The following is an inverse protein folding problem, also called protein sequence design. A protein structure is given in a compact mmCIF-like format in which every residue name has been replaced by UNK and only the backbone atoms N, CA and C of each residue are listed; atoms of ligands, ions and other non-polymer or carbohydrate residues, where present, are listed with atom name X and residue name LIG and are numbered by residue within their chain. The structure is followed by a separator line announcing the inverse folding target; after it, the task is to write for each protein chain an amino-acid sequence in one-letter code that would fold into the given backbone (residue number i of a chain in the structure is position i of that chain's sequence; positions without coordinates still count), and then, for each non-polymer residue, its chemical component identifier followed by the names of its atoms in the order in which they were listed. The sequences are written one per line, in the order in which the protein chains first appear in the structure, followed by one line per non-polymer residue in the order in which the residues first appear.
data_IF_625168926884
#
_entry.id   IF_625168926884
#
_cell.length_a   1.000
_cell.length_b   1.000
_cell.length_c   1.000
_cell.angle_alpha   90.00
_cell.angle_beta   90.00
_cell.angle_gamma   90.00
#
_symmetry.space_group_name_H-M   'P 1'
#
loop_
_entity.id
_entity.type
_entity.pdbx_description
1 polymer ?
#
# COMPACT_ATOMS: atom_id res chain seq x y z
N UNK A 1 27.99 1.81 24.92
CA UNK A 1 27.96 1.93 23.46
C UNK A 1 27.05 0.75 22.15
N UNK A 2 27.19 -0.45 22.25
CA UNK A 2 27.23 -1.16 21.48
C UNK A 2 25.34 -1.02 21.15
N UNK A 3 25.09 -0.83 22.29
CA UNK A 3 23.37 -0.96 22.77
C UNK A 3 22.79 0.26 22.18
N UNK A 4 23.25 1.64 22.51
CA UNK A 4 22.60 2.42 21.44
C UNK A 4 21.97 2.54 19.84
N UNK A 5 23.31 1.88 19.61
CA UNK A 5 22.94 1.32 17.91
C UNK A 5 22.39 -0.07 17.43
N UNK A 6 22.53 -0.54 18.53
CA UNK A 6 21.20 -1.46 18.06
C UNK A 6 19.79 -0.98 18.73
N UNK A 7 19.66 -0.45 19.59
CA UNK A 7 18.05 -0.04 19.92
C UNK A 7 18.43 1.38 18.49
N UNK A 8 18.80 1.64 18.18
CA UNK A 8 18.49 2.48 16.67
C UNK A 8 18.12 2.08 15.93
N UNK A 9 18.82 0.59 15.59
CA UNK A 9 18.24 -0.16 14.24
C UNK A 9 17.23 -0.92 14.78
N UNK A 10 16.77 -1.15 16.35
CA UNK A 10 15.52 -1.64 16.60
C UNK A 10 14.75 -0.82 16.35
N UNK A 11 14.37 0.66 16.72
CA UNK A 11 13.77 1.28 15.92
C UNK A 11 13.48 1.91 15.05
N UNK A 12 14.72 1.48 13.73
CA UNK A 12 14.34 1.67 12.36
C UNK A 12 13.90 0.49 12.04
N UNK A 13 13.87 -0.74 12.46
CA UNK A 13 13.61 -1.86 12.24
C UNK A 13 12.11 -2.08 12.42
N UNK A 14 11.59 -1.04 13.76
CA UNK A 14 10.39 -1.56 14.02
C UNK A 14 9.52 -0.15 13.14
N UNK A 15 10.24 0.55 12.57
CA UNK A 15 9.28 1.80 11.91
C UNK A 15 9.57 1.57 10.20
N UNK A 16 10.74 0.63 9.87
CA UNK A 16 10.66 0.17 8.62
C UNK A 16 9.85 -1.03 8.53
N UNK A 17 9.63 -1.58 9.24
CA UNK A 17 9.15 -3.52 9.74
C UNK A 17 7.75 -3.51 8.93
N UNK A 18 6.68 -1.93 9.45
CA UNK A 18 5.59 -2.54 8.89
C UNK A 18 5.57 -1.37 7.44
N UNK A 19 6.62 -0.77 7.43
CA UNK A 19 6.63 -0.17 6.02
C UNK A 19 7.19 -1.39 4.84
N UNK A 20 7.77 -2.40 4.92
CA UNK A 20 8.43 -3.70 4.35
C UNK A 20 7.31 -4.93 4.41
N UNK A 21 6.26 -4.85 5.40
CA UNK A 21 5.64 -6.09 5.94
C UNK A 21 4.51 -6.59 4.59
N UNK A 22 4.44 -7.90 4.37
CA UNK A 22 3.26 -8.02 3.61
C UNK A 22 2.01 -8.24 4.05
N UNK A 23 1.08 -7.12 4.77
CA UNK A 23 -0.13 -6.69 5.30
C UNK A 23 -0.29 -5.94 4.15
N UNK A 24 -1.12 -5.79 3.52
CA UNK A 24 -1.83 -5.00 2.80
C UNK A 24 -3.43 -5.12 4.06
N UNK A 25 -3.11 -4.26 4.44
CA UNK A 25 -4.85 -4.18 5.27
C UNK A 25 -5.61 -3.32 4.55
N UNK A 26 -5.77 -3.85 3.18
CA UNK A 26 -6.55 -3.88 2.28
C UNK A 26 -6.67 -4.68 1.50
N UNK A 27 -8.25 -5.20 0.98
CA UNK A 27 -8.57 -6.39 0.33
C UNK A 27 -9.47 -5.54 -0.63
N UNK A 28 -8.75 -5.90 -2.24
CA UNK A 28 -7.40 -7.10 -2.55
C UNK A 28 -6.61 -6.71 -1.72
N UNK A 29 -5.38 -6.91 -2.38
CA UNK A 29 -3.24 -6.73 -2.04
C UNK A 29 -3.38 -5.52 -3.01
N UNK A 30 -2.35 -4.70 -2.09
CA UNK A 30 -2.01 -3.25 -2.57
C UNK A 30 -1.40 -3.86 -4.37
N UNK A 31 -0.82 -4.91 -4.38
CA UNK A 31 -0.47 -5.26 -5.88
C UNK A 31 -1.31 -5.75 -6.49
N UNK A 32 -2.31 -6.52 -6.13
CA UNK A 32 -3.82 -6.85 -7.13
C UNK A 32 -4.58 -5.86 -7.69
N UNK A 33 -5.32 -5.14 -6.46
CA UNK A 33 -5.52 -3.70 -6.27
C UNK A 33 -4.76 -2.70 -7.97
N UNK A 34 -3.31 -2.83 -8.02
CA UNK A 34 -2.61 -2.12 -8.60
C UNK A 34 -2.66 -2.69 -10.61
N UNK A 35 -2.02 -3.75 -10.16
CA UNK A 35 -2.59 -4.94 -11.79
C UNK A 35 -3.90 -4.51 -12.19
N UNK A 36 -5.17 -4.75 -11.31
CA UNK A 36 -6.33 -4.39 -12.10
C UNK A 36 -6.63 -3.39 -12.10
N UNK A 37 -5.99 -2.69 -11.58
CA UNK A 37 -6.29 -1.15 -11.95
C UNK A 37 -5.20 -0.72 -13.14
N UNK A 38 -4.10 -0.87 -13.54
CA UNK A 38 -3.44 -0.70 -14.58
C UNK A 38 -4.44 -1.68 -16.20
N UNK A 39 -4.99 -2.33 -15.61
CA UNK A 39 -6.00 -3.57 -16.76
C UNK A 39 -6.94 -2.44 -16.60
N UNK A 40 -7.96 -2.21 -16.08
CA UNK A 40 -9.29 -1.36 -16.19
C UNK A 40 -9.48 0.32 -16.44
N UNK A 41 -8.19 0.96 -15.85
CA UNK A 41 -8.07 2.31 -15.91
C UNK A 41 -7.17 2.56 -16.63
N UNK A 42 -7.12 4.19 -17.60
CA UNK A 42 -5.95 4.36 -18.23
C UNK A 42 -4.71 4.88 -17.43
N UNK A 43 -3.79 4.63 -17.57
CA UNK A 43 -2.17 5.10 -17.03
C UNK A 43 -2.65 5.28 -15.80
N UNK A 44 -2.67 6.94 -16.23
CA UNK A 44 -2.60 8.07 -15.74
C UNK A 44 -3.44 7.98 -14.03
N UNK A 45 -4.61 7.20 -14.34
CA UNK A 45 -5.60 7.47 -13.52
C UNK A 45 -5.44 6.25 -12.12
N UNK A 46 -4.71 5.01 -13.14
CA UNK A 46 -4.76 3.66 -12.25
C UNK A 46 -3.25 4.19 -11.53
N UNK A 47 -2.18 4.32 -11.71
CA UNK A 47 -1.30 5.42 -10.95
C UNK A 47 -1.62 5.59 -9.91
N UNK A 48 -2.48 7.18 -10.14
CA UNK A 48 -2.69 7.85 -8.87
C UNK A 48 -3.44 6.90 -8.23
N UNK A 49 -4.43 6.50 -8.46
CA UNK A 49 -5.24 5.61 -7.42
C UNK A 49 -4.61 4.54 -6.62
N UNK A 50 -3.36 3.76 -7.15
CA UNK A 50 -2.70 3.05 -6.91
C UNK A 50 -1.49 3.53 -5.81
N UNK A 51 -0.75 4.64 -6.07
CA UNK A 51 -0.05 5.13 -5.24
C UNK A 51 -0.70 5.76 -4.20
N UNK A 52 -2.05 6.28 -4.08
CA UNK A 52 -2.95 6.88 -2.90
C UNK A 52 -2.78 5.93 -2.15
N UNK A 53 -3.00 4.96 -2.63
CA UNK A 53 -3.76 3.49 -1.86
C UNK A 53 -2.33 2.98 -1.01
N UNK A 54 -1.22 3.06 -1.96
CA UNK A 54 0.09 2.90 -0.82
C UNK A 54 0.31 3.74 0.81
N UNK A 55 0.23 5.02 0.12
CA UNK A 55 0.47 6.47 1.09
C UNK A 55 -0.67 6.37 2.29
N UNK A 56 -1.63 5.91 1.54
CA UNK A 56 -3.03 4.98 2.77
C UNK A 56 -2.45 4.02 3.80
N UNK A 57 -2.38 3.13 2.98
CA UNK A 57 -1.57 2.14 3.92
C UNK A 57 -0.56 2.37 5.38
N UNK A 58 -1.16 3.18 6.05
CA UNK A 58 -0.63 3.20 7.56
C UNK A 58 -0.88 2.13 8.46
N UNK A 59 -0.26 1.80 9.33
CA UNK A 59 -0.88 0.86 10.47
C UNK A 59 -1.89 1.14 11.08
N UNK A 60 -1.78 2.41 10.91
CA UNK A 60 -3.38 3.11 11.95
C UNK A 60 -4.93 2.89 11.27
N UNK A 61 -4.67 2.47 9.78
CA UNK A 61 -5.74 2.65 9.49
C UNK A 61 -6.33 1.17 9.62
N UNK A 62 -7.88 0.97 9.74
CA UNK A 62 -8.51 0.15 10.02
C UNK A 62 -8.58 -1.28 9.24
N UNK A 63 -8.30 -0.41 7.81
CA UNK A 63 -8.00 -1.36 6.54
C UNK A 63 -9.48 -1.86 5.96
N UNK A 64 -10.11 -2.24 4.55
CA UNK A 64 -10.91 -2.38 4.44
C UNK A 64 -11.16 -2.78 2.83
N UNK A 65 -12.77 -3.47 2.70
CA UNK A 65 -12.23 -3.92 1.40
C UNK A 65 -12.88 -2.94 0.13
N UNK A 66 -12.01 -2.82 -0.55
CA UNK A 66 -12.01 -1.33 -1.30
C UNK A 66 -11.35 -1.96 -2.99
N UNK A 67 -12.72 -2.30 -3.76
CA UNK A 67 -12.24 -3.61 -5.19
C UNK A 67 -11.94 -1.87 -6.37
N UNK A 68 -11.03 -2.15 -7.12
CA UNK A 68 -11.17 -0.98 -8.01
C UNK A 68 -11.95 -0.90 -8.66
N UNK A 69 -12.65 0.20 -8.82
CA UNK A 69 -13.62 0.95 -9.32
C UNK A 69 -13.84 0.22 -11.20
N UNK A 70 -14.54 -0.91 -11.51
CA UNK A 70 -14.40 -1.06 -13.03
C UNK A 70 -15.13 0.57 -13.96
N UNK A 71 -14.66 1.13 -14.01
CA UNK A 71 -15.38 2.45 -14.70
C UNK A 71 -15.55 1.86 -16.13
N UNK A 72 -16.80 1.68 -16.24
CA UNK A 72 -17.60 1.26 -17.53
C UNK A 72 -17.20 2.20 -18.10
N UNK A 73 -16.50 3.16 -18.18
CA UNK A 73 -15.87 4.24 -19.34
C UNK A 73 -15.48 3.61 -20.52
N UNK A 74 -15.23 2.77 -20.68
CA UNK A 74 -15.44 2.33 -22.50
C UNK A 74 -16.04 3.28 -23.64
N UNK A 75 -15.40 4.44 -23.59
CA UNK A 75 -15.79 5.43 -24.91
C UNK A 75 -14.95 5.95 -25.70
#
# INVERSE_FOLDING_TARGET
MRSLLLGLLWIYKKCLSPFLGPHCRFYPTCSEYAKEAFTELPLGRAFMLSLWRILRCHPWNAGGHDPVPRDEAKK
#
